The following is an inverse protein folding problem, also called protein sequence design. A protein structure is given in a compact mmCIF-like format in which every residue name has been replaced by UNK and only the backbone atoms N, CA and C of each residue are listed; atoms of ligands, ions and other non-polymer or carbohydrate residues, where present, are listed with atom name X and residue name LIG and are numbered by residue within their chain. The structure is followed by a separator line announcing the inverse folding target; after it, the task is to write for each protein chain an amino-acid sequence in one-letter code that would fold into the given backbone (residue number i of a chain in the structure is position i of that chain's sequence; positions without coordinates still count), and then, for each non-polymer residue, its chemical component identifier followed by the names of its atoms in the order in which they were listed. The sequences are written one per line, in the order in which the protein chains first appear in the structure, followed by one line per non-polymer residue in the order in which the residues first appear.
data_IF_724274173392
#
_entry.id   IF_724274173392
#
_cell.length_a   1.000
_cell.length_b   1.000
_cell.length_c   1.000
_cell.angle_alpha   90.00
_cell.angle_beta   90.00
_cell.angle_gamma   90.00
#
_symmetry.space_group_name_H-M   'P 1'
#
loop_
_entity.id
_entity.type
_entity.pdbx_description
1 polymer ?
#
# COMPACT_ATOMS: atom_id res chain seq x y z
N UNK A 1 14.99 -20.76 4.95
CA UNK A 1 13.21 -20.78 3.94
C UNK A 1 13.04 -19.41 2.96
N UNK A 2 12.70 -18.47 3.95
CA UNK A 2 12.08 -17.47 3.12
C UNK A 2 12.51 -16.66 2.39
N UNK A 3 13.55 -16.16 2.74
CA UNK A 3 14.63 -14.98 1.89
C UNK A 3 15.35 -16.22 0.59
N UNK A 4 15.21 -17.57 1.31
CA UNK A 4 16.26 -18.25 -0.07
C UNK A 4 15.36 -18.62 -1.10
N UNK A 5 13.78 -18.68 -1.38
CA UNK A 5 12.91 -18.36 -1.91
C UNK A 5 12.78 -17.34 -2.96
N UNK A 6 13.11 -16.11 -2.22
CA UNK A 6 13.32 -14.68 -2.82
C UNK A 6 14.43 -14.30 -3.59
N UNK A 7 15.51 -15.46 -3.15
CA UNK A 7 17.30 -15.33 -3.62
C UNK A 7 17.12 -16.18 -4.81
N UNK A 8 16.46 -17.03 -5.20
CA UNK A 8 15.94 -17.71 -5.98
C UNK A 8 15.33 -17.25 -7.19
N UNK A 9 14.56 -16.67 -7.01
CA UNK A 9 13.36 -16.17 -8.20
C UNK A 9 14.29 -14.77 -8.34
N UNK A 10 14.62 -13.95 -7.69
CA UNK A 10 16.09 -13.39 -8.51
C UNK A 10 17.04 -13.82 -9.72
N UNK A 11 17.10 -14.82 -9.49
CA UNK A 11 18.35 -15.77 -10.39
C UNK A 11 17.46 -16.34 -11.52
N UNK A 12 16.43 -16.90 -11.21
CA UNK A 12 15.57 -17.16 -12.09
C UNK A 12 15.31 -16.20 -13.42
N UNK A 13 14.81 -15.13 -12.87
CA UNK A 13 14.21 -14.24 -13.65
C UNK A 13 15.81 -13.31 -14.71
N UNK A 14 17.10 -13.86 -14.00
CA UNK A 14 18.12 -12.94 -14.45
C UNK A 14 18.05 -13.61 -15.68
N UNK A 15 17.91 -15.11 -15.81
CA UNK A 15 18.28 -16.37 -16.81
C UNK A 15 17.20 -16.05 -17.86
N UNK A 16 16.24 -16.09 -17.10
CA UNK A 16 15.25 -15.52 -18.43
C UNK A 16 14.95 -14.15 -19.24
N UNK A 17 16.14 -13.25 -18.65
CA UNK A 17 16.31 -12.02 -19.38
C UNK A 17 17.43 -11.99 -20.69
N UNK A 18 17.91 -13.45 -20.58
CA UNK A 18 19.62 -14.05 -21.78
C UNK A 18 18.57 -14.57 -22.94
N UNK A 19 17.37 -15.01 -22.62
CA UNK A 19 16.94 -16.35 -23.38
C UNK A 19 15.84 -16.03 -24.64
N UNK A 20 15.43 -14.75 -24.61
CA UNK A 20 14.58 -13.54 -25.77
C UNK A 20 15.11 -13.58 -26.69
N UNK A 21 14.76 -13.97 -27.92
CA UNK A 21 15.23 -12.88 -29.12
C UNK A 21 13.74 -12.11 -29.72
N UNK A 22 13.53 -11.02 -29.23
CA UNK A 22 12.50 -10.65 -29.36
C UNK A 22 12.81 -9.01 -30.29
N UNK A 23 11.93 -8.43 -31.14
CA UNK A 23 11.83 -7.18 -31.44
C UNK A 23 11.95 -6.50 -30.45
N UNK A 24 12.36 -4.82 -30.73
CA UNK A 24 12.34 -3.43 -30.00
C UNK A 24 11.37 -3.48 -28.87
N UNK A 25 10.34 -3.93 -29.37
CA UNK A 25 8.83 -3.60 -28.21
C UNK A 25 9.04 -5.18 -27.03
N UNK A 26 9.25 -6.05 -27.74
CA UNK A 26 9.05 -6.95 -26.99
C UNK A 26 10.46 -6.79 -25.77
N UNK A 27 11.56 -6.72 -26.42
CA UNK A 27 12.63 -6.04 -25.16
C UNK A 27 12.08 -4.42 -24.52
N UNK A 28 10.64 -3.64 -25.04
CA UNK A 28 10.79 -2.93 -24.01
C UNK A 28 10.10 -3.17 -23.16
N UNK A 29 8.87 -4.31 -23.03
CA UNK A 29 7.93 -4.77 -22.14
C UNK A 29 8.49 -5.80 -21.46
N UNK A 30 9.48 -6.63 -21.89
CA UNK A 30 9.81 -7.44 -20.70
C UNK A 30 10.93 -6.94 -19.94
N UNK A 31 11.54 -5.84 -19.99
CA UNK A 31 12.75 -4.78 -18.98
C UNK A 31 11.54 -4.50 -18.22
N UNK A 32 10.44 -3.65 -18.60
CA UNK A 32 9.17 -3.38 -17.69
C UNK A 32 9.27 -4.20 -16.26
N UNK A 33 8.92 -5.16 -17.21
CA UNK A 33 8.34 -6.17 -16.35
C UNK A 33 9.28 -6.75 -15.37
N UNK A 34 10.15 -6.88 -15.59
CA UNK A 34 11.42 -6.63 -14.78
C UNK A 34 11.53 -6.10 -13.84
N UNK A 35 11.84 -4.60 -14.14
CA UNK A 35 11.90 -3.87 -12.97
C UNK A 35 10.63 -3.75 -12.29
N UNK A 36 9.56 -3.56 -12.30
CA UNK A 36 8.10 -4.12 -11.46
C UNK A 36 8.49 -5.07 -10.74
N UNK A 37 9.13 -6.02 -11.26
CA UNK A 37 8.60 -7.49 -10.25
C UNK A 37 10.17 -7.41 -9.43
N UNK A 38 11.43 -6.89 -9.91
CA UNK A 38 12.48 -6.21 -9.37
C UNK A 38 12.02 -5.55 -7.63
N UNK A 39 11.28 -3.89 -8.15
CA UNK A 39 10.88 -3.90 -6.92
C UNK A 39 9.45 -4.30 -6.23
N UNK A 40 8.77 -4.88 -6.46
CA UNK A 40 8.14 -5.63 -5.91
C UNK A 40 9.18 -6.58 -4.71
N UNK A 41 9.83 -7.38 -5.12
CA UNK A 41 11.08 -8.31 -4.20
C UNK A 41 11.33 -7.56 -3.27
N UNK A 42 11.92 -5.80 -3.58
CA UNK A 42 13.03 -5.26 -2.59
C UNK A 42 11.96 -4.91 -1.61
N UNK A 43 10.47 -4.18 -2.12
CA UNK A 43 9.57 -3.99 -1.00
C UNK A 43 9.25 -5.44 -0.36
N UNK A 44 9.28 -6.09 -0.66
CA UNK A 44 8.91 -7.54 0.42
C UNK A 44 10.04 -8.15 1.27
N UNK A 45 11.53 -7.93 0.52
CA UNK A 45 12.43 -8.34 1.78
C UNK A 45 12.36 -7.23 2.63
N UNK A 46 12.28 -5.97 2.20
CA UNK A 46 12.56 -4.61 3.22
C UNK A 46 11.24 -4.86 4.07
N UNK A 47 10.54 -5.59 4.17
CA UNK A 47 9.12 -5.79 5.04
C UNK A 47 9.94 -6.69 5.90
N UNK A 48 10.00 -8.42 5.29
CA UNK A 48 10.42 -9.56 6.08
C UNK A 48 11.48 -8.68 7.33
N UNK A 49 12.47 -7.66 7.00
CA UNK A 49 13.62 -7.58 7.98
C UNK A 49 12.80 -6.56 9.13
N UNK A 50 12.01 -6.43 8.94
CA UNK A 50 11.05 -5.43 9.42
C UNK A 50 10.56 -6.05 10.81
N UNK A 51 9.61 -7.24 10.03
CA UNK A 51 9.06 -8.23 10.78
C UNK A 51 10.38 -9.16 11.81
N UNK A 52 11.16 -9.65 11.05
CA UNK A 52 12.61 -10.31 11.86
C UNK A 52 13.13 -9.12 13.30
N UNK A 53 13.31 -7.56 12.91
CA UNK A 53 13.40 -6.50 13.33
C UNK A 53 11.72 -6.59 15.10
N UNK A 54 11.21 -6.90 14.81
CA UNK A 54 10.15 -6.81 15.04
C UNK A 54 9.79 -7.57 16.15
N UNK A 55 10.30 -8.84 15.52
CA UNK A 55 10.40 -10.06 16.56
C UNK A 55 11.81 -10.03 17.97
N UNK A 56 12.68 -9.70 17.39
CA UNK A 56 13.89 -9.03 18.37
C UNK A 56 13.44 -8.56 19.58
N UNK A 57 12.42 -7.36 18.66
CA UNK A 57 12.36 -6.37 19.65
C UNK A 57 10.99 -7.23 20.95
N UNK A 58 10.01 -7.96 20.48
CA UNK A 58 9.50 -8.93 21.25
C UNK A 58 10.60 -9.97 22.08
N UNK A 59 11.49 -10.45 22.01
CA UNK A 59 12.57 -11.13 22.71
C UNK A 59 13.32 -10.23 23.78
N UNK A 60 13.57 -8.95 23.48
CA UNK A 60 14.31 -7.86 24.36
C UNK A 60 13.19 -7.29 24.86
N UNK A 61 11.91 -7.30 24.54
CA UNK A 61 10.67 -6.51 25.68
C UNK A 61 10.57 -5.64 25.16
N UNK A 62 11.57 -4.77 24.18
CA UNK A 62 11.14 -3.43 24.01
C UNK A 62 10.13 -3.19 23.01
N UNK A 63 9.52 -4.25 22.28
CA UNK A 63 8.28 -4.06 21.54
C UNK A 63 7.12 -3.32 22.02
N UNK A 64 6.96 -2.45 20.66
CA UNK A 64 5.50 -1.33 20.88
C UNK A 64 6.17 0.01 21.39
N UNK A 65 7.82 0.73 22.01
CA UNK A 65 8.85 1.00 21.81
C UNK A 65 9.08 1.78 20.86
N UNK A 66 8.76 3.60 20.52
CA UNK A 66 9.10 4.12 19.43
C UNK A 66 10.79 3.90 19.21
N UNK A 67 11.23 4.23 18.16
CA UNK A 67 12.86 4.00 18.25
C UNK A 67 13.30 5.45 18.35
N UNK A 68 12.34 6.53 17.98
CA UNK A 68 13.15 7.96 17.62
C UNK A 68 12.73 8.77 18.96
N UNK A 69 11.47 8.71 19.78
CA UNK A 69 11.09 8.81 20.68
C UNK A 69 11.42 8.40 21.99
N UNK A 70 11.18 7.00 21.69
CA UNK A 70 11.10 6.41 23.45
C UNK A 70 9.81 6.33 23.72
N UNK A 71 8.97 6.78 23.09
CA UNK A 71 7.56 6.66 23.45
C UNK A 71 7.07 5.07 23.45
N UNK A 72 5.63 5.26 23.84
CA UNK A 72 4.71 3.60 23.14
C UNK A 72 3.85 4.18 22.04
N UNK A 73 4.38 3.31 20.97
CA UNK A 73 3.42 3.08 20.10
C UNK A 73 2.18 2.44 20.23
N UNK A 74 0.97 3.54 19.53
CA UNK A 74 -0.32 3.25 20.05
C UNK A 74 -0.95 1.73 19.52
N UNK A 75 -1.77 1.11 20.74
CA UNK A 75 -2.02 -0.25 20.14
C UNK A 75 -2.68 -0.57 18.79
N UNK A 76 -3.61 0.74 18.51
CA UNK A 76 -4.50 0.44 17.28
C UNK A 76 -3.55 0.41 15.87
N UNK A 77 -2.26 0.78 16.30
CA UNK A 77 -1.03 1.04 14.85
C UNK A 77 -0.58 -0.18 15.31
N UNK A 78 -0.01 -1.32 16.16
CA UNK A 78 0.64 -2.28 16.39
C UNK A 78 -0.71 -3.11 15.66
N UNK A 79 -2.15 -3.48 16.04
CA UNK A 79 -2.93 -4.03 15.47
C UNK A 79 -3.30 -4.36 14.24
N UNK A 80 -2.81 -2.93 13.42
CA UNK A 80 -2.86 -2.91 11.62
C UNK A 80 -1.54 -3.17 11.10
N UNK A 81 -0.18 -2.70 11.67
CA UNK A 81 1.02 -2.65 11.28
C UNK A 81 1.87 -3.56 12.61
N UNK A 82 1.87 -4.90 12.32
CA UNK A 82 2.60 -4.87 14.18
C UNK A 82 4.29 -4.66 14.04
N UNK A 83 4.94 -4.45 12.39
CA UNK A 83 6.45 -4.17 12.58
C UNK A 83 6.27 -2.83 12.63
N UNK A 84 5.46 -2.15 13.21
CA UNK A 84 5.61 -0.72 13.37
C UNK A 84 7.11 -0.53 14.47
N UNK A 85 7.93 0.29 13.47
CA UNK A 85 9.18 1.14 14.69
C UNK A 85 8.82 2.13 14.99
N UNK A 86 7.97 3.43 14.61
CA UNK A 86 8.09 4.01 15.08
C UNK A 86 6.48 4.76 15.42
N UNK A 87 6.45 5.78 16.38
CA UNK A 87 4.75 6.17 16.60
C UNK A 87 4.63 7.08 15.58
N UNK A 88 3.21 7.72 15.35
CA UNK A 88 2.74 8.57 14.37
C UNK A 88 3.41 9.52 13.93
N UNK A 89 3.89 10.37 15.21
CA UNK A 89 4.07 11.47 15.06
C UNK A 89 5.64 11.71 14.44
N UNK A 90 6.48 10.76 15.08
CA UNK A 90 7.76 10.21 14.34
C UNK A 90 7.82 10.05 12.84
N UNK A 91 6.76 9.06 12.28
CA UNK A 91 6.98 8.81 10.94
C UNK A 91 6.29 9.95 10.51
N UNK A 92 5.04 11.16 10.82
CA UNK A 92 4.51 12.19 10.00
C UNK A 92 6.04 13.02 9.85
N UNK A 93 6.91 13.32 10.91
CA UNK A 93 8.20 13.82 10.83
C UNK A 93 8.89 13.51 9.74
N UNK A 94 8.82 12.51 9.80
CA UNK A 94 9.97 11.58 8.45
C UNK A 94 9.62 11.83 7.53
N UNK A 95 8.30 11.06 7.04
CA UNK A 95 7.47 11.30 5.49
C UNK A 95 7.43 13.01 5.34
N UNK A 96 7.21 14.03 5.84
CA UNK A 96 7.56 15.69 5.34
C UNK A 96 9.06 15.65 5.09
N UNK A 97 9.69 15.45 6.13
CA UNK A 97 11.52 15.52 5.58
C UNK A 97 11.98 14.55 4.07
N UNK A 98 11.37 13.86 4.32
CA UNK A 98 11.71 12.36 2.71
C UNK A 98 11.04 13.26 1.57
N UNK A 99 9.54 13.48 1.45
CA UNK A 99 8.76 14.15 0.71
C UNK A 99 9.17 15.29 0.40
N UNK A 100 10.32 16.38 1.19
CA UNK A 100 10.66 17.53 0.88
C UNK A 100 12.65 17.64 0.21
N UNK A 101 12.87 16.06 -0.29
CA UNK A 101 14.20 16.18 -0.74
C UNK A 101 13.98 15.82 -1.86
N UNK A 102 12.63 15.61 -2.35
CA UNK A 102 11.99 15.95 -3.99
C UNK A 102 11.78 17.71 -4.38
N UNK A 103 13.14 18.29 -4.65
CA UNK A 103 12.87 19.07 -5.27
C UNK A 103 12.01 19.42 -6.65
N UNK A 104 11.06 18.50 -6.40
CA UNK A 104 10.17 18.70 -7.80
C UNK A 104 9.24 19.53 -7.98
N UNK A 105 9.38 21.10 -6.76
CA UNK A 105 9.10 22.12 -6.67
C UNK A 105 9.38 23.62 -7.70
N UNK A 106 10.81 22.90 -8.08
CA UNK A 106 11.18 23.80 -9.38
C UNK A 106 11.06 23.14 -10.41
N UNK A 107 9.91 23.08 -11.02
CA UNK A 107 9.86 22.83 -13.09
C UNK A 107 8.41 22.08 -13.16
N UNK A 108 7.89 21.46 -12.36
CA UNK A 108 6.61 20.86 -12.87
C UNK A 108 5.72 22.01 -12.21
N UNK A 109 5.62 23.08 -13.15
CA UNK A 109 4.13 23.54 -12.91
C UNK A 109 2.91 23.17 -12.56
N UNK A 110 2.27 23.65 -11.41
CA UNK A 110 1.12 22.84 -10.70
C UNK A 110 0.33 22.39 -11.58
N UNK A 111 -0.18 21.04 -11.96
CA UNK A 111 -0.84 20.34 -12.75
C UNK A 111 -2.14 21.20 -12.29
N UNK A 112 -2.82 22.11 -13.39
CA UNK A 112 -4.26 22.59 -13.63
C UNK A 112 -4.29 21.41 -14.79
N UNK A 113 -5.76 21.04 -14.38
CA UNK A 113 -6.36 20.46 -15.44
C UNK A 113 -7.10 21.19 -16.24
N UNK A 114 -6.60 20.83 -17.69
CA UNK A 114 -7.17 21.65 -18.68
C UNK A 114 -8.20 21.84 -18.73
N UNK A 115 -9.38 23.28 -18.84
CA UNK A 115 -10.34 23.90 -18.66
C UNK A 115 -11.54 22.66 -18.52
N UNK A 116 -11.04 22.07 -20.41
CA UNK A 116 -12.12 20.54 -20.63
C UNK A 116 -12.40 19.58 -19.78
N UNK A 117 -11.61 19.40 -18.47
CA UNK A 117 -11.69 18.61 -17.63
C UNK A 117 -13.03 18.87 -16.33
N UNK A 118 -13.35 20.37 -16.56
CA UNK A 118 -14.44 20.49 -15.58
C UNK A 118 -15.78 20.67 -16.48
N UNK A 119 -15.67 20.68 -17.52
CA UNK A 119 -16.75 20.56 -18.10
C UNK A 119 -17.03 19.69 -18.34
N UNK A 120 -18.28 19.29 -17.65
CA UNK A 120 -19.04 17.68 -17.97
C UNK A 120 -19.83 18.29 -19.23
N UNK A 121 -19.48 17.71 -19.90
CA UNK A 121 -20.21 17.84 -21.65
C UNK A 121 -21.44 17.36 -21.34
N UNK A 122 -22.30 18.05 -21.11
CA UNK A 122 -23.67 18.22 -20.57
C UNK A 122 -24.38 18.22 -22.23
N UNK A 123 -23.78 17.78 -22.97
CA UNK A 123 -24.28 17.03 -23.81
C UNK A 123 -24.45 16.07 -23.94
N UNK A 124 -25.58 15.44 -23.36
CA UNK A 124 -26.23 13.68 -23.64
C UNK A 124 -25.27 13.08 -24.60
N UNK A 125 -24.84 12.29 -24.46
CA UNK A 125 -24.15 11.47 -25.13
C UNK A 125 -25.60 9.98 -24.82
N UNK A 126 -25.96 10.39 -25.72
CA UNK A 126 -27.23 9.59 -26.03
C UNK A 126 -26.67 7.73 -26.22
N UNK A 127 -25.86 7.37 -25.44
CA UNK A 127 -25.50 6.23 -25.59
C UNK A 127 -26.59 5.13 -26.08
N UNK A 128 -26.75 5.19 -28.11
CA UNK A 128 -27.20 3.95 -28.11
C UNK A 128 -26.32 2.97 -28.25
N UNK A 129 -26.81 2.37 -27.32
CA UNK A 129 -26.00 1.05 -26.66
C UNK A 129 -25.61 0.27 -28.26
N UNK A 130 -25.09 -0.04 -28.53
CA UNK A 130 -24.24 -0.63 -29.80
C UNK A 130 -25.24 -2.12 -29.33
N UNK A 131 -26.46 -2.36 -30.38
CA UNK A 131 -26.54 -3.66 -30.07
C UNK A 131 -26.00 -4.86 -30.58
N UNK A 132 -24.80 -4.87 -30.57
CA UNK A 132 -24.08 -5.97 -30.88
C UNK A 132 -22.64 -6.27 -30.08
N UNK A 133 -23.47 -6.25 -28.68
CA UNK A 133 -22.45 -7.14 -27.65
C UNK A 133 -23.48 -8.45 -27.50
N UNK A 134 -22.63 -9.53 -28.38
CA UNK A 134 -23.35 -10.54 -28.04
C UNK A 134 -23.02 -11.23 -26.16
N UNK A 135 -23.98 -11.16 -25.53
CA UNK A 135 -23.88 -11.55 -23.90
C UNK A 135 -23.05 -13.15 -23.91
N UNK A 136 -21.84 -12.91 -23.74
CA UNK A 136 -21.87 -14.33 -23.13
C UNK A 136 -22.20 -13.99 -21.78
N UNK A 137 -23.03 -15.58 -21.57
CA UNK A 137 -24.19 -15.93 -20.63
C UNK A 137 -22.63 -16.59 -20.03
N UNK A 138 -22.28 -15.51 -19.10
CA UNK A 138 -21.43 -16.21 -18.17
C UNK A 138 -22.97 -16.88 -16.80
N UNK A 139 -23.38 -18.09 -16.83
CA UNK A 139 -24.16 -18.78 -15.88
C UNK A 139 -23.36 -18.73 -14.57
N UNK A 140 -24.16 -18.30 -13.90
CA UNK A 140 -24.21 -18.46 -12.82
C UNK A 140 -22.97 -19.25 -11.72
N UNK A 141 -22.48 -18.15 -10.85
CA UNK A 141 -22.31 -18.95 -9.69
C UNK A 141 -22.31 -17.46 -8.90
N UNK A 142 -23.29 -17.59 -7.40
CA UNK A 142 -22.93 -16.47 -6.54
C UNK A 142 -24.33 -15.59 -6.27
N UNK A 143 -25.50 -16.37 -6.75
CA UNK A 143 -26.90 -15.55 -5.63
C UNK A 143 -26.24 -15.79 -3.88
N UNK A 144 -26.17 -13.89 -3.62
CA UNK A 144 -26.76 -14.18 -2.23
C UNK A 144 -27.30 -13.22 -1.76
N UNK A 145 -28.57 -13.17 -1.17
CA UNK A 145 -29.29 -12.92 -1.00
C UNK A 145 -29.47 -12.28 0.18
N UNK A 146 -30.03 -11.09 0.04
CA UNK A 146 -29.82 -9.96 1.19
C UNK A 146 -30.65 -9.87 2.10
N UNK A 147 -30.31 -11.17 3.74
CA UNK A 147 -30.69 -10.75 4.82
C UNK A 147 -30.26 -10.17 5.77
N UNK A 148 -30.75 -9.04 6.65
CA UNK A 148 -30.64 -8.51 7.24
C UNK A 148 -29.41 -7.81 8.33
N UNK A 149 -28.68 -7.54 8.26
CA UNK A 149 -27.50 -7.16 8.76
C UNK A 149 -28.20 -6.38 9.72
N UNK A 150 -28.35 -6.71 11.18
CA UNK A 150 -28.79 -5.62 12.18
C UNK A 150 -27.81 -4.21 12.80
N UNK A 151 -28.32 -3.50 13.01
CA UNK A 151 -26.95 -2.68 13.13
C UNK A 151 -26.37 -2.95 14.67
N UNK A 152 -25.18 -3.16 14.88
CA UNK A 152 -23.91 -3.69 15.88
C UNK A 152 -24.13 -1.69 16.80
N UNK A 153 -24.38 -1.32 18.21
CA UNK A 153 -24.40 -0.69 18.53
C UNK A 153 -23.05 -0.61 18.94
N UNK A 154 -22.48 1.18 18.72
CA UNK A 154 -21.16 1.93 19.33
C UNK A 154 -20.47 1.30 20.64
N UNK A 155 -18.85 0.98 20.82
CA UNK A 155 -18.60 0.79 22.01
C UNK A 155 -18.99 1.72 22.53
N UNK A 156 -19.04 1.46 24.28
CA UNK A 156 -18.81 2.45 24.96
C UNK A 156 -17.56 3.13 25.42
N UNK A 157 -17.36 4.44 25.16
CA UNK A 157 -16.52 5.32 26.10
C UNK A 157 -15.96 4.87 27.56
N UNK A 158 -15.10 4.22 27.97
CA UNK A 158 -14.88 4.63 29.77
C UNK A 158 -14.54 6.09 29.67
N UNK A 159 -15.20 6.85 30.24
CA UNK A 159 -14.54 8.25 30.51
C UNK A 159 -13.01 7.96 31.92
N UNK A 160 -12.25 8.73 31.17
CA UNK A 160 -11.25 9.00 31.89
C UNK A 160 -11.57 9.90 33.31
N UNK A 161 -11.50 8.97 34.40
CA UNK A 161 -11.21 9.81 35.56
C UNK A 161 -9.81 10.36 35.79
N UNK A 162 -10.32 11.84 35.73
CA UNK A 162 -8.86 13.13 35.86
C UNK A 162 -8.24 12.36 37.00
N UNK A 163 -6.81 12.09 37.25
CA UNK A 163 -6.10 12.44 38.27
C UNK A 163 -6.04 13.32 38.91
N UNK A 164 -5.81 13.57 40.18
CA UNK A 164 -5.95 14.45 41.40
C UNK A 164 -4.50 15.34 40.93
N UNK A 165 -4.31 16.61 40.64
CA UNK A 165 -3.15 17.11 40.75
C UNK A 165 -2.71 17.22 42.44
N UNK A 166 -1.71 16.55 42.77
CA UNK A 166 -1.11 16.60 43.87
C UNK A 166 -0.30 18.35 43.68
N UNK A 167 -0.93 18.95 45.15
CA UNK A 167 -0.39 20.10 45.52
C UNK A 167 1.25 20.25 45.76
#
# INVERSE_FOLDING_TARGET
ETYEGIARYRQDQSQEKESSPGDEMDVARASAAVDTHANLIDRAESRLRLIDEALARVDNGTYGICADCGDEIGLERLKVLPFAVRCVDCESRRSRSEGSSSRLAEGIGQWTPPPDLNEVDSEEHEREAPNDLTVVSSESAFDVEPEELEEQPAPRTRGRRGRPRST
#
